data_IF_494429367833
#
_entry.id   IF_494429367833
#
_cell.length_a   1.000
_cell.length_b   1.000
_cell.length_c   1.000
_cell.angle_alpha   90.00
_cell.angle_beta   90.00
_cell.angle_gamma   90.00
#
_symmetry.space_group_name_H-M   'P 1'
#
loop_
_entity.id
_entity.type
_entity.pdbx_description
1 polymer ?
#
# COMPACT_ATOMS: atom_id res chain seq x y z
N UNK A 1 -7.26 25.04 66.47
CA UNK A 1 -6.56 25.68 65.21
C UNK A 1 -6.04 25.00 64.09
N UNK A 2 -7.26 24.34 63.23
CA UNK A 2 -6.97 23.22 62.38
C UNK A 2 -6.41 24.11 60.84
N UNK A 3 -5.14 23.49 61.07
CA UNK A 3 -4.34 23.98 59.32
C UNK A 3 -4.82 23.61 58.27
N UNK A 4 -5.01 24.10 57.72
CA UNK A 4 -6.11 23.60 55.80
C UNK A 4 -5.32 23.33 55.33
N UNK A 5 -4.34 22.08 55.25
CA UNK A 5 -3.88 22.11 53.79
C UNK A 5 -4.47 21.94 52.08
N UNK A 6 -4.21 23.01 51.75
CA UNK A 6 -4.20 23.30 50.68
C UNK A 6 -3.69 22.25 49.50
N UNK A 7 -4.17 21.31 49.28
CA UNK A 7 -4.18 20.50 48.02
C UNK A 7 -3.98 21.34 46.89
N UNK A 8 -3.00 21.92 46.22
CA UNK A 8 -2.62 22.40 45.26
C UNK A 8 -2.78 20.97 44.03
N UNK A 9 -3.73 20.65 43.38
CA UNK A 9 -3.73 20.23 42.25
C UNK A 9 -2.98 20.14 41.09
N UNK A 10 -2.14 19.97 41.07
CA UNK A 10 -0.76 20.25 40.40
C UNK A 10 -1.17 19.51 38.37
N UNK A 11 -2.31 20.20 37.75
CA UNK A 11 -2.74 19.41 36.44
C UNK A 11 -1.31 19.70 35.66
N UNK A 12 -0.96 18.54 35.39
CA UNK A 12 0.23 18.10 34.68
C UNK A 12 0.26 18.33 33.16
N UNK A 13 0.08 19.15 32.01
CA UNK A 13 -0.17 19.14 30.91
C UNK A 13 0.67 18.36 29.99
N UNK A 14 0.07 17.23 29.71
CA UNK A 14 0.74 16.42 29.62
C UNK A 14 0.58 17.11 27.59
N UNK A 15 1.12 17.29 26.69
CA UNK A 15 0.99 17.42 25.52
C UNK A 15 0.21 16.46 25.16
N UNK A 16 -0.76 16.58 24.78
CA UNK A 16 -1.55 15.56 24.17
C UNK A 16 -0.91 15.47 23.20
N UNK A 17 0.12 14.38 22.71
CA UNK A 17 0.26 14.27 20.92
C UNK A 17 -0.57 13.65 20.04
N UNK A 18 -1.67 14.16 19.45
CA UNK A 18 -2.17 13.59 18.70
C UNK A 18 -1.82 13.20 17.74
N UNK A 19 -2.17 11.70 16.50
CA UNK A 19 -1.37 11.36 15.47
C UNK A 19 -1.92 12.24 14.88
N UNK A 20 -1.28 12.19 13.96
CA UNK A 20 -1.22 12.94 12.37
C UNK A 20 -2.48 12.12 11.28
N UNK A 21 -3.33 13.33 11.14
CA UNK A 21 -4.76 12.64 10.47
C UNK A 21 -4.20 12.11 8.92
N UNK A 22 -3.28 12.94 8.66
CA UNK A 22 -2.84 12.10 7.06
C UNK A 22 -1.00 12.74 7.44
N UNK A 23 -0.49 11.57 6.22
CA UNK A 23 1.29 11.30 6.38
C UNK A 23 1.50 11.27 4.67
N UNK A 24 1.80 11.93 4.28
CA UNK A 24 2.25 12.52 3.10
C UNK A 24 4.03 12.23 2.56
N UNK A 25 4.08 11.30 1.94
CA UNK A 25 5.67 10.97 1.39
C UNK A 25 5.38 11.04 0.05
N UNK A 26 6.62 11.88 0.08
CA UNK A 26 7.04 12.73 -1.65
C UNK A 26 8.09 12.30 -1.93
N UNK A 27 8.34 11.87 -3.49
CA UNK A 27 9.46 11.93 -4.24
C UNK A 27 10.51 13.20 -4.45
N UNK A 28 11.15 13.62 -3.21
CA UNK A 28 12.02 15.00 -3.79
C UNK A 28 12.56 15.24 -5.09
N UNK A 29 12.85 13.81 -5.74
CA UNK A 29 13.30 14.13 -7.41
C UNK A 29 11.65 14.51 -8.37
N UNK A 30 10.89 13.93 -8.25
CA UNK A 30 10.01 14.30 -9.09
C UNK A 30 9.54 15.49 -9.19
N UNK A 31 9.18 15.73 -10.32
CA UNK A 31 9.25 17.43 -10.47
C UNK A 31 7.53 17.62 -10.62
N UNK A 32 6.69 16.79 -10.37
CA UNK A 32 5.40 17.26 -10.34
C UNK A 32 4.60 16.97 -9.27
N UNK A 33 5.37 16.32 -8.24
CA UNK A 33 4.93 16.03 -6.93
C UNK A 33 4.51 16.97 -6.05
N UNK A 34 5.33 18.29 -5.86
CA UNK A 34 5.31 19.84 -5.66
C UNK A 34 3.91 19.92 -5.19
N UNK A 35 3.38 20.38 -6.72
CA UNK A 35 2.34 21.14 -6.84
C UNK A 35 1.11 19.94 -7.11
N UNK A 36 1.56 18.56 -6.83
CA UNK A 36 0.64 17.98 -6.80
C UNK A 36 0.15 17.79 -5.28
N UNK A 37 0.97 17.74 -4.82
CA UNK A 37 0.76 17.78 -2.68
C UNK A 37 0.49 19.17 -2.27
N UNK A 38 0.73 20.15 -2.72
CA UNK A 38 -0.19 21.31 -2.51
C UNK A 38 -1.83 21.20 -2.61
N UNK A 39 -1.84 20.98 -3.72
CA UNK A 39 -3.11 20.82 -4.03
C UNK A 39 -4.30 19.69 -2.84
N UNK A 40 -3.44 18.49 -2.67
CA UNK A 40 -3.94 17.21 -1.86
C UNK A 40 -4.34 18.04 -0.47
N UNK A 41 -3.09 18.99 0.01
CA UNK A 41 -2.79 19.44 1.32
C UNK A 41 -4.44 20.33 1.62
N UNK A 42 -4.72 21.28 0.15
CA UNK A 42 -5.73 22.14 -0.10
C UNK A 42 -6.91 21.60 0.55
N UNK A 43 -7.12 20.24 -0.51
CA UNK A 43 -8.30 19.35 -0.24
C UNK A 43 -8.19 18.63 1.10
N UNK A 44 -6.99 18.26 1.93
CA UNK A 44 -7.19 17.85 3.10
C UNK A 44 -7.83 18.76 4.40
N UNK A 45 -6.98 20.16 4.54
CA UNK A 45 -7.52 21.12 4.89
C UNK A 45 -8.96 21.36 5.37
N UNK A 46 -9.83 21.72 3.90
CA UNK A 46 -11.20 21.62 3.64
C UNK A 46 -11.77 20.56 4.08
N UNK A 47 -11.45 19.61 4.11
CA UNK A 47 -11.91 18.44 4.34
C UNK A 47 -11.78 17.75 6.21
N UNK A 48 -10.82 18.71 6.93
CA UNK A 48 -11.23 18.67 8.08
C UNK A 48 -9.42 17.86 8.40
N UNK A 49 -8.53 17.50 7.29
CA UNK A 49 -7.23 16.88 8.17
C UNK A 49 -6.14 17.88 8.18
N UNK A 50 -6.74 18.84 8.71
CA UNK A 50 -5.76 19.64 8.73
C UNK A 50 -3.91 19.61 9.80
N UNK A 51 -4.07 18.13 10.68
CA UNK A 51 -2.77 17.85 11.25
C UNK A 51 -1.94 16.80 10.33
N UNK A 52 -1.68 17.19 9.44
CA UNK A 52 -0.92 16.42 8.20
C UNK A 52 0.90 16.41 8.58
N UNK A 53 1.72 15.36 8.24
CA UNK A 53 3.03 15.41 7.79
C UNK A 53 3.05 15.38 6.29
N UNK A 54 4.21 16.13 6.05
CA UNK A 54 4.90 15.66 4.84
C UNK A 54 6.27 15.84 4.84
N UNK A 55 6.65 14.62 4.24
CA UNK A 55 8.01 13.76 4.48
C UNK A 55 9.05 13.39 3.01
N UNK A 56 10.30 13.43 3.15
CA UNK A 56 10.66 13.11 1.85
C UNK A 56 11.53 11.82 1.70
N UNK A 57 11.23 10.71 1.13
CA UNK A 57 11.48 9.50 0.95
C UNK A 57 12.71 9.55 0.49
N UNK A 58 13.28 10.21 -0.34
CA UNK A 58 14.69 10.64 -1.40
C UNK A 58 15.92 10.70 -0.53
N UNK A 59 15.48 11.94 0.29
CA UNK A 59 16.51 12.80 1.21
C UNK A 59 16.58 11.67 2.38
N UNK A 60 15.76 11.14 3.03
CA UNK A 60 15.92 10.43 4.27
C UNK A 60 15.29 8.69 4.09
N UNK A 61 16.69 8.07 4.71
CA UNK A 61 16.38 6.29 4.84
C UNK A 61 15.48 6.05 5.64
N UNK A 62 15.02 6.93 6.71
CA UNK A 62 14.13 6.16 7.84
C UNK A 62 12.96 6.61 7.20
N UNK A 63 12.44 7.50 6.65
CA UNK A 63 11.52 7.66 5.64
C UNK A 63 11.18 7.07 4.69
N UNK A 64 12.23 6.48 4.03
CA UNK A 64 12.16 5.14 3.34
C UNK A 64 11.61 4.03 3.67
N UNK A 65 12.10 3.61 4.75
CA UNK A 65 11.66 2.37 5.74
C UNK A 65 10.21 2.55 5.54
N UNK A 66 9.68 3.92 6.57
CA UNK A 66 8.53 4.32 6.85
C UNK A 66 7.85 3.87 5.39
N UNK A 67 7.88 4.26 4.56
CA UNK A 67 7.27 3.92 2.98
C UNK A 67 6.96 2.24 2.53
N UNK A 68 8.01 1.74 2.72
CA UNK A 68 8.16 0.19 3.03
C UNK A 68 6.84 -0.47 3.98
N UNK A 69 7.08 -0.08 5.11
CA UNK A 69 5.87 -0.40 6.29
C UNK A 69 4.68 -0.41 5.84
N UNK A 70 4.82 0.88 5.35
CA UNK A 70 3.25 1.43 5.20
C UNK A 70 2.89 0.16 4.21
N UNK A 71 3.50 0.24 2.96
CA UNK A 71 2.92 -0.58 2.06
C UNK A 71 2.91 -2.42 1.81
N UNK A 72 3.57 -2.53 3.03
CA UNK A 72 3.89 -4.12 3.74
C UNK A 72 2.70 -4.45 4.28
N UNK A 73 2.39 -3.20 5.43
CA UNK A 73 1.14 -3.19 6.26
C UNK A 73 -0.25 -3.53 5.19
N UNK A 74 -0.19 -2.54 4.04
CA UNK A 74 -1.27 -2.69 3.45
C UNK A 74 -1.87 -3.60 2.14
N UNK A 75 -0.54 -4.85 2.40
CA UNK A 75 -0.17 -5.29 1.57
C UNK A 75 -0.32 -5.10 -0.26
N UNK A 76 0.14 -3.86 -0.36
CA UNK A 76 0.61 -3.31 -1.78
C UNK A 76 1.40 -4.08 -2.66
N UNK A 77 0.71 -4.40 -4.06
CA UNK A 77 1.84 -4.95 -4.84
C UNK A 77 2.51 -4.40 -5.13
N UNK A 78 3.74 -4.73 -5.40
CA UNK A 78 4.77 -3.70 -6.22
C UNK A 78 4.09 -3.48 -7.60
N UNK A 79 3.32 -3.70 -8.25
CA UNK A 79 3.02 -3.05 -9.44
C UNK A 79 2.20 -1.51 -9.13
N UNK A 80 1.62 -1.36 -8.22
CA UNK A 80 0.70 -0.78 -7.29
C UNK A 80 1.33 0.41 -6.53
N UNK A 81 2.54 0.34 -6.42
CA UNK A 81 3.51 0.94 -5.51
C UNK A 81 3.95 2.51 -6.88
N UNK A 82 3.27 3.27 -6.19
CA UNK A 82 3.53 4.76 -6.43
C UNK A 82 4.95 5.57 -6.11
N UNK A 83 5.37 6.66 -7.18
CA UNK A 83 6.16 7.25 -6.98
C UNK A 83 6.15 8.47 -5.72
N UNK A 84 4.68 8.26 -5.05
CA UNK A 84 4.78 9.30 -3.72
C UNK A 84 3.44 8.31 -3.26
N UNK A 85 3.37 8.44 -1.86
CA UNK A 85 2.22 7.91 -0.92
C UNK A 85 1.23 9.09 -0.50
N UNK A 86 0.06 9.29 -0.08
CA UNK A 86 -0.53 9.49 1.21
C UNK A 86 -1.57 8.51 1.95
N UNK A 87 -1.29 8.88 3.61
CA UNK A 87 -1.68 7.52 4.12
C UNK A 87 -2.96 8.50 5.23
N UNK A 88 -4.14 8.12 5.06
CA UNK A 88 -5.13 8.83 5.54
C UNK A 88 -5.67 8.41 7.18
N UNK A 89 -5.97 8.79 7.96
CA UNK A 89 -6.84 8.13 9.28
C UNK A 89 -5.92 6.53 9.83
N UNK A 90 -4.87 6.04 9.13
CA UNK A 90 -4.07 4.72 9.10
C UNK A 90 -5.07 3.85 8.25
N UNK A 91 -5.80 4.10 7.28
CA UNK A 91 -7.02 3.54 6.93
C UNK A 91 -6.86 3.78 5.18
N UNK A 92 -6.40 4.38 4.65
CA UNK A 92 -6.82 4.73 3.62
C UNK A 92 -5.39 5.43 2.86
N UNK A 93 -5.09 4.39 2.19
CA UNK A 93 -3.91 4.79 1.26
C UNK A 93 -4.35 4.63 -0.47
N UNK A 94 -2.99 6.27 -0.83
CA UNK A 94 -3.58 6.51 -2.22
C UNK A 94 -2.08 6.72 -2.55
N UNK A 95 -1.60 6.32 -3.37
CA UNK A 95 -0.57 5.54 -4.31
C UNK A 95 -0.41 6.51 -5.49
N UNK A 96 0.57 7.46 -6.01
CA UNK A 96 1.05 7.88 -7.04
C UNK A 96 -0.03 9.46 -7.06
N UNK A 97 -0.32 9.90 -8.30
CA UNK A 97 -1.03 10.97 -8.58
C UNK A 97 -2.64 10.85 -8.23
N UNK A 98 -3.16 10.21 -7.53
CA UNK A 98 -4.78 9.87 -7.09
C UNK A 98 -5.73 11.15 -7.17
N UNK A 99 -6.56 11.51 -8.48
CA UNK A 99 -6.84 12.99 -8.42
C UNK A 99 -7.68 12.98 -6.47
N UNK A 100 -7.34 14.62 -6.54
CA UNK A 100 -7.41 15.14 -5.19
C UNK A 100 -9.73 15.07 -4.91
N UNK A 101 -10.29 15.17 -6.13
CA UNK A 101 -11.67 14.88 -5.61
C UNK A 101 -12.08 13.32 -5.79
N UNK A 102 -11.50 12.18 -6.44
CA UNK A 102 -11.66 10.97 -5.95
C UNK A 102 -11.36 10.29 -4.41
N UNK A 103 -10.18 11.25 -4.13
CA UNK A 103 -9.86 11.15 -2.92
C UNK A 103 -11.13 12.17 -2.00
N UNK A 104 -11.33 13.19 -1.71
CA UNK A 104 -12.21 14.01 -1.49
C UNK A 104 -13.70 13.13 -1.55
N UNK A 105 -14.03 12.41 -1.96
CA UNK A 105 -15.64 12.11 -2.49
C UNK A 105 -15.54 10.61 -1.98
N UNK A 106 -14.18 9.67 -1.94
CA UNK A 106 -13.94 8.65 -0.87
C UNK A 106 -14.12 8.62 0.40
N UNK A 107 -13.64 9.78 1.22
CA UNK A 107 -13.81 10.09 2.19
C UNK A 107 -15.16 11.01 2.53
N UNK A 108 -15.87 11.15 1.86
CA UNK A 108 -17.42 11.34 2.36
C UNK A 108 -18.18 10.31 2.97
N UNK A 109 -17.96 8.75 2.44
CA UNK A 109 -18.81 7.66 2.57
C UNK A 109 -17.70 6.56 2.29
N UNK A 110 -16.56 6.34 3.50
CA UNK A 110 -15.57 5.57 3.07
C UNK A 110 -16.13 3.98 3.50
N UNK A 111 -16.10 3.20 2.51
CA UNK A 111 -16.40 1.32 2.96
C UNK A 111 -15.99 0.64 3.66
N UNK A 112 -14.26 1.21 3.88
CA UNK A 112 -13.60 0.31 4.48
C UNK A 112 -11.74 0.77 3.99
N UNK A 113 -11.23 -0.28 4.63
CA UNK A 113 -8.86 0.03 4.03
C UNK A 113 -9.45 0.06 2.72
N UNK A 114 -8.45 0.54 1.90
CA UNK A 114 -8.77 1.04 1.13
C UNK A 114 -6.94 1.27 0.03
N UNK A 115 -6.46 0.49 -0.98
CA UNK A 115 -5.19 1.55 -1.69
C UNK A 115 -6.01 1.75 -2.53
N UNK A 116 -5.46 2.57 -3.46
CA UNK A 116 -6.06 3.31 -4.76
C UNK A 116 -4.72 3.91 -5.07
N UNK A 117 -4.35 3.53 -6.81
CA UNK A 117 -2.87 3.57 -7.46
C UNK A 117 -3.22 4.40 -8.54
N UNK A 118 -2.66 5.92 -8.75
CA UNK A 118 -3.37 6.41 -10.50
C UNK A 118 -1.84 7.16 -10.43
N UNK A 119 -0.52 6.24 -11.52
CA UNK A 119 0.68 6.61 -11.33
C UNK A 119 1.59 7.12 -12.70
N UNK A 120 0.10 7.12 -13.53
CA UNK A 120 -0.11 7.98 -15.11
C UNK A 120 0.04 9.52 -14.92
N UNK A 121 1.10 10.15 -15.43
CA UNK A 121 0.73 11.68 -15.61
C UNK A 121 0.70 12.30 -16.48
N UNK A 122 0.18 11.86 -17.43
CA UNK A 122 -0.16 12.05 -19.16
C UNK A 122 -1.82 11.70 -19.33
N UNK A 123 -2.55 12.44 -19.04
CA UNK A 123 -4.26 12.04 -19.51
C UNK A 123 -4.64 10.57 -18.74
N UNK A 124 -4.54 10.22 -17.46
CA UNK A 124 -5.33 9.24 -16.62
C UNK A 124 -6.22 8.53 -17.34
N UNK A 125 -6.51 7.80 -17.54
CA UNK A 125 -8.06 7.30 -18.11
C UNK A 125 -8.41 5.96 -17.13
N UNK A 126 -7.85 5.59 -16.38
CA UNK A 126 -8.15 4.84 -15.34
C UNK A 126 -7.07 4.85 -13.87
N UNK A 127 -7.57 4.49 -12.63
CA UNK A 127 -6.61 4.14 -11.49
C UNK A 127 -7.09 2.48 -11.12
N UNK A 128 -6.01 1.93 -10.69
CA UNK A 128 -6.30 0.78 -9.39
C UNK A 128 -6.40 0.82 -8.06
N UNK A 129 -7.61 -0.23 -7.57
CA UNK A 129 -7.89 -0.17 -5.99
C UNK A 129 -7.63 -1.21 -6.09
N UNK A 130 -7.28 -1.64 -4.48
CA UNK A 130 -6.81 -2.82 -3.70
C UNK A 130 -7.89 -2.79 -2.74
N UNK A 131 -9.23 -3.48 -2.43
CA UNK A 131 -9.73 -3.80 -1.33
C UNK A 131 -10.29 -5.20 -1.26
N UNK A 132 -10.52 -5.81 0.03
CA UNK A 132 -10.70 -7.02 0.25
C UNK A 132 -9.56 -7.86 -0.44
N UNK A 133 -8.57 -7.71 -0.87
CA UNK A 133 -7.39 -8.57 -1.15
C UNK A 133 -7.19 -8.71 -2.28
N UNK A 134 -8.13 -8.01 -3.43
CA UNK A 134 -8.63 -8.16 -4.61
C UNK A 134 -8.16 -6.56 -5.18
N UNK A 135 -7.90 -6.61 -6.48
CA UNK A 135 -7.17 -5.59 -7.67
C UNK A 135 -7.73 -5.33 -8.87
N UNK A 136 -8.52 -4.21 -8.53
CA UNK A 136 -9.86 -3.96 -9.58
C UNK A 136 -9.09 -2.78 -10.26
N UNK A 137 -9.11 -2.57 -11.55
CA UNK A 137 -9.19 -1.81 -12.83
C UNK A 137 -10.43 -0.39 -13.05
N UNK A 138 -10.17 0.75 -12.77
CA UNK A 138 -11.45 1.30 -12.63
C UNK A 138 -11.25 2.66 -13.94
N UNK A 139 -12.54 2.92 -14.44
CA UNK A 139 -12.09 4.60 -14.66
C UNK A 139 -12.14 5.53 -14.27
N UNK A 140 -11.27 6.80 -14.65
CA UNK A 140 -10.67 7.54 -13.86
C UNK A 140 -11.65 8.72 -12.87
N UNK A 141 -13.02 8.52 -14.05
CA UNK A 141 -14.18 9.40 -13.66
C UNK A 141 -15.62 8.80 -12.57
N UNK A 142 -15.04 7.30 -12.88
CA UNK A 142 -16.04 6.40 -11.53
C UNK A 142 -15.17 6.28 -9.95
N UNK A 143 -15.92 6.83 -9.00
CA UNK A 143 -15.87 7.22 -7.60
C UNK A 143 -15.32 5.59 -7.35
N UNK A 144 -14.37 5.57 -6.44
CA UNK A 144 -13.76 4.98 -5.84
C UNK A 144 -15.05 3.29 -4.94
N UNK A 145 -15.57 4.24 -4.31
CA UNK A 145 -16.61 2.96 -3.39
C UNK A 145 -17.66 2.39 -4.58
N UNK A 146 -17.71 2.85 -6.01
CA UNK A 146 -18.17 2.17 -7.03
C UNK A 146 -17.26 1.25 -7.93
N UNK A 147 -16.12 1.09 -7.49
CA UNK A 147 -15.14 0.12 -8.11
C UNK A 147 -15.23 -1.06 -7.93
N UNK A 148 -16.01 -1.23 -7.23
CA UNK A 148 -16.02 -3.20 -6.78
C UNK A 148 -16.82 -3.99 -7.91
N UNK A 149 -16.06 -5.09 -8.49
CA UNK A 149 -16.67 -5.61 -9.42
C UNK A 149 -16.03 -5.56 -10.98
N UNK A 150 -14.87 -4.68 -11.15
CA UNK A 150 -14.23 -4.41 -11.94
C UNK A 150 -12.86 -5.29 -12.37
N UNK A 151 -13.40 -6.43 -12.08
CA UNK A 151 -12.10 -7.90 -12.39
C UNK A 151 -10.37 -7.53 -12.93
N UNK A 152 -9.67 -7.33 -12.55
CA UNK A 152 -8.53 -6.71 -13.02
C UNK A 152 -8.29 -8.70 -13.76
N UNK A 153 -8.37 -9.34 -14.46
CA UNK A 153 -7.90 -10.34 -15.11
C UNK A 153 -6.59 -10.65 -14.20
N UNK A 154 -5.52 -10.20 -13.77
CA UNK A 154 -4.50 -11.15 -13.12
C UNK A 154 -5.00 -12.11 -11.78
N UNK A 155 -5.36 -13.25 -11.82
CA UNK A 155 -5.19 -14.70 -11.10
C UNK A 155 -3.91 -14.67 -10.20
N UNK A 156 -3.81 -13.93 -8.93
CA UNK A 156 -2.22 -14.59 -8.29
C UNK A 156 -2.63 -15.83 -8.42
N UNK A 157 -3.27 -17.10 -8.71
CA UNK A 157 -2.59 -18.04 -8.51
C UNK A 157 -1.66 -18.60 -9.65
N UNK A 158 -0.99 -18.38 -9.93
CA UNK A 158 -0.26 -18.27 -10.84
C UNK A 158 1.34 -19.03 -10.76
N UNK A 159 1.37 -18.67 -8.84
CA UNK A 159 2.55 -18.68 -8.10
C UNK A 159 2.05 -20.44 -7.21
N UNK A 160 2.34 -21.53 -7.69
CA UNK A 160 1.82 -22.32 -7.67
C UNK A 160 1.99 -23.77 -7.73
N UNK A 161 1.92 -24.04 -8.94
CA UNK A 161 1.68 -25.47 -9.92
C UNK A 161 2.53 -25.94 -10.76
N UNK A 162 3.85 -26.55 -9.69
CA UNK A 162 4.54 -27.10 -10.76
C UNK A 162 4.92 -28.87 -10.06
N UNK A 163 3.88 -29.33 -10.65
CA UNK A 163 4.51 -31.29 -9.89
C UNK A 163 5.13 -31.69 -11.07
N UNK A 164 6.39 -31.37 -11.01
CA UNK A 164 6.91 -32.31 -11.68
C UNK A 164 8.84 -32.49 -10.86
N UNK A 165 8.28 -33.41 -9.90
CA UNK A 165 9.37 -34.06 -8.84
C UNK A 165 8.73 -35.47 -8.49
N UNK A 166 9.06 -36.30 -9.67
CA UNK A 166 8.86 -37.69 -9.27
C UNK A 166 10.18 -37.88 -8.14
N UNK A 167 10.12 -38.31 -6.89
CA UNK A 167 10.83 -38.78 -6.20
C UNK A 167 10.58 -40.42 -6.67
N UNK A 168 11.90 -40.85 -7.16
CA UNK A 168 11.06 -42.71 -8.06
C UNK A 168 12.71 -42.87 -8.23
N UNK A 169 14.01 -43.12 -6.90
CA UNK A 169 15.03 -44.10 -7.59
C UNK A 169 15.39 -44.84 -6.55
N UNK A 170 14.34 -45.55 -5.92
CA UNK A 170 14.98 -47.05 -5.54
C UNK A 170 14.38 -48.40 -6.34
N UNK A 171 14.42 -49.43 -6.85
CA UNK A 171 15.55 -49.95 -6.29
C UNK A 171 15.98 -51.03 -7.48
N UNK A 172 16.52 -52.07 -7.42
CA UNK A 172 17.07 -53.41 -7.74
C UNK A 172 17.53 -53.57 -9.62
N UNK A 173 18.40 -53.91 -10.58
CA UNK A 173 18.42 -54.60 -11.18
C UNK A 173 19.65 -55.94 -10.89
N UNK A 174 19.51 -56.78 -10.57
CA UNK A 174 20.52 -57.55 -10.25
C UNK A 174 20.04 -59.22 -10.88
N UNK A 175 21.34 -59.78 -11.59
CA UNK A 175 20.91 -60.91 -12.44
C UNK A 175 19.72 -61.29 -13.21
N UNK A 176 20.29 -61.99 -14.70
CA UNK A 176 21.42 -62.50 -15.43
C UNK A 176 21.34 -63.47 -16.20
N UNK A 177 21.53 -63.57 -17.58
CA UNK A 177 22.31 -65.12 -18.06
C UNK A 177 22.66 -64.49 -19.82
N UNK A 178 23.67 -64.66 -20.37
CA UNK A 178 24.42 -65.92 -20.83
C UNK A 178 23.63 -65.33 -22.43
N UNK A 179 24.81 -65.55 -23.28
CA UNK A 179 24.94 -66.15 -24.36
C UNK A 179 26.69 -66.00 -24.99
N UNK A 180 27.39 -67.15 -25.43
CA UNK A 180 28.36 -67.16 -25.99
C UNK A 180 28.71 -66.71 -27.31
N UNK A 181 29.93 -66.58 -27.39
CA UNK A 181 31.30 -67.20 -28.35
C UNK A 181 32.47 -66.37 -28.52
N UNK A 182 33.46 -67.68 -29.29
CA UNK A 182 34.75 -67.43 -28.62
C UNK A 182 35.05 -67.53 -30.34
N UNK A 183 36.32 -66.84 -30.79
CA UNK A 183 37.02 -66.91 -32.10
C UNK A 183 38.30 -66.93 -31.86
N UNK A 184 39.52 -67.78 -31.91
CA UNK A 184 40.96 -67.32 -31.99
C UNK A 184 41.77 -66.03 -32.00
#
# INVERSE_FOLDING_TARGET
>A
MLKKIGVILLILFFPSVFPASALIYKNGGCGHCSPYVEGLVQMLEKNGYGNYVVKDFMQDTEVRKEVMAVQERFDVPLRMQGHMLVLIDDKYLFEGHVPANLIESYLKNPKGQVVVTQDSMDKPTTYEMLMNGKVETCPIDQPIEKCEGHDTGVNASAILQNPLIPLGLLVLGGAALLYSIRVN
#
